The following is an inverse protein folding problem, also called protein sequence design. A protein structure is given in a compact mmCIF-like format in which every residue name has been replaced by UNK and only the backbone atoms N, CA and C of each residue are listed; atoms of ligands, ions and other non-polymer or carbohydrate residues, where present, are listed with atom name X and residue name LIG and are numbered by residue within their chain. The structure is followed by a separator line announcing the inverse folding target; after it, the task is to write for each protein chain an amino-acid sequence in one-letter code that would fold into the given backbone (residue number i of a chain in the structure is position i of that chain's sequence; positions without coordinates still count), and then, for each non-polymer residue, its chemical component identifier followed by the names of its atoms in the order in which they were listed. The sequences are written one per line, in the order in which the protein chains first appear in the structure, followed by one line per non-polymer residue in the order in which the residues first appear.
data_IF_580879713928
#
_entry.id   IF_580879713928
#
_cell.length_a   1.000
_cell.length_b   1.000
_cell.length_c   1.000
_cell.angle_alpha   90.00
_cell.angle_beta   90.00
_cell.angle_gamma   90.00
#
_symmetry.space_group_name_H-M   'P 1'
#
loop_
_entity.id
_entity.type
_entity.pdbx_description
1 polymer ?
#
# COMPACT_ATOMS: atom_id res chain seq x y z
N UNK A 1 28.30 49.90 0.13
CA UNK A 1 27.34 50.31 0.22
C UNK A 1 27.90 52.02 -0.69
N UNK A 2 27.05 52.33 -2.06
CA UNK A 2 26.61 53.55 -2.12
C UNK A 2 25.61 53.72 -3.20
N UNK A 3 25.06 54.59 -3.18
CA UNK A 3 23.40 54.48 -3.42
C UNK A 3 23.95 55.46 -4.93
N UNK A 4 22.76 55.46 -5.74
CA UNK A 4 21.97 56.40 -6.87
C UNK A 4 22.52 57.94 -6.67
N UNK A 5 22.06 58.58 -7.59
CA UNK A 5 21.66 59.73 -8.06
C UNK A 5 22.01 59.72 -9.90
N UNK A 6 20.71 59.82 -10.53
CA UNK A 6 20.03 60.49 -11.34
C UNK A 6 20.27 61.36 -12.28
N UNK A 7 19.23 61.66 -13.10
CA UNK A 7 18.46 62.64 -14.21
C UNK A 7 19.07 62.79 -15.33
N UNK A 8 18.48 63.43 -16.20
CA UNK A 8 18.41 64.71 -17.50
C UNK A 8 19.15 64.28 -18.41
N UNK A 9 18.91 64.49 -20.06
CA UNK A 9 17.93 65.26 -20.45
C UNK A 9 17.25 64.78 -21.89
N UNK A 10 16.19 65.33 -22.20
CA UNK A 10 15.65 65.27 -23.64
C UNK A 10 16.79 65.50 -24.71
N UNK A 11 16.38 65.40 -26.41
CA UNK A 11 15.22 65.34 -27.01
C UNK A 11 15.35 65.20 -28.47
N UNK A 12 14.26 64.09 -29.20
CA UNK A 12 14.69 64.34 -30.72
C UNK A 12 15.95 64.42 -31.64
N UNK A 13 15.39 64.13 -33.11
CA UNK A 13 14.42 63.84 -34.09
C UNK A 13 15.12 62.45 -34.95
N UNK A 14 14.22 62.10 -35.43
CA UNK A 14 15.08 60.95 -36.76
C UNK A 14 14.13 59.57 -37.28
N UNK A 15 13.59 59.99 -37.84
CA UNK A 15 12.95 58.53 -38.37
C UNK A 15 13.15 57.46 -39.24
N UNK A 16 13.34 56.26 -39.73
CA UNK A 16 13.23 55.59 -40.09
C UNK A 16 13.01 54.22 -40.31
N UNK A 17 12.38 53.16 -40.58
CA UNK A 17 12.21 52.16 -40.92
C UNK A 17 12.12 50.60 -39.66
N UNK A 18 11.34 50.55 -39.26
CA UNK A 18 10.59 48.95 -38.95
C UNK A 18 10.68 48.11 -39.81
N UNK A 19 11.32 47.12 -40.11
CA UNK A 19 11.03 45.95 -40.70
C UNK A 19 10.24 45.24 -40.14
N UNK A 20 8.99 45.20 -41.04
CA UNK A 20 7.95 43.85 -40.58
C UNK A 20 8.14 42.61 -40.25
N UNK A 21 9.01 41.54 -39.55
CA UNK A 21 9.42 40.29 -39.94
C UNK A 21 8.13 40.04 -39.96
N UNK A 22 7.57 38.99 -40.98
CA UNK A 22 6.24 38.09 -40.96
C UNK A 22 6.35 37.28 -40.67
N UNK A 23 6.08 36.64 -39.16
CA UNK A 23 6.63 35.48 -38.71
C UNK A 23 4.84 34.64 -38.87
N UNK A 24 4.87 33.59 -39.96
CA UNK A 24 3.92 32.99 -40.22
C UNK A 24 3.54 32.55 -38.87
N UNK A 25 1.95 32.63 -38.57
CA UNK A 25 1.60 32.29 -37.25
C UNK A 25 1.75 31.13 -36.81
N UNK A 26 2.16 30.63 -36.21
CA UNK A 26 2.35 29.41 -35.71
C UNK A 26 1.32 28.73 -34.65
N UNK A 27 0.39 28.15 -35.43
CA UNK A 27 -0.59 27.53 -34.53
C UNK A 27 -0.56 26.94 -33.99
N UNK A 28 -0.70 26.72 -32.85
CA UNK A 28 -0.03 25.43 -32.17
C UNK A 28 -1.27 24.68 -32.70
N UNK A 29 -0.87 23.26 -32.77
CA UNK A 29 -1.49 22.54 -33.12
C UNK A 29 -2.81 22.24 -32.30
N UNK A 30 -3.59 21.95 -33.03
CA UNK A 30 -5.18 21.79 -32.89
C UNK A 30 -5.05 20.43 -31.22
N UNK A 31 -4.48 20.80 -29.91
CA UNK A 31 -5.17 20.07 -29.08
C UNK A 31 -6.06 18.56 -29.33
N UNK A 32 -5.12 17.61 -28.90
CA UNK A 32 -5.84 16.21 -28.93
C UNK A 32 -6.55 15.55 -28.20
N UNK A 33 -7.77 16.61 -28.59
CA UNK A 33 -8.83 15.73 -27.69
C UNK A 33 -9.40 14.12 -27.56
N UNK A 34 -8.78 13.62 -26.91
CA UNK A 34 -8.89 12.62 -27.25
C UNK A 34 -10.26 11.89 -26.96
N UNK A 35 -11.02 11.20 -28.15
CA UNK A 35 -12.59 11.33 -28.33
C UNK A 35 -12.66 9.98 -27.21
N UNK A 36 -12.15 9.27 -26.62
CA UNK A 36 -12.76 8.49 -25.85
C UNK A 36 -12.83 9.06 -24.57
N UNK A 37 -12.79 10.56 -24.36
CA UNK A 37 -13.48 10.77 -22.96
C UNK A 37 -14.96 10.52 -23.20
N UNK A 38 -15.13 9.32 -22.86
CA UNK A 38 -16.32 8.33 -22.29
C UNK A 38 -16.43 9.35 -21.20
N UNK A 39 -17.24 10.12 -21.20
CA UNK A 39 -18.10 10.96 -19.81
C UNK A 39 -19.27 9.58 -19.86
N UNK A 40 -18.80 8.99 -18.76
CA UNK A 40 -19.26 7.58 -18.43
C UNK A 40 -19.70 8.47 -16.81
N UNK A 41 -20.82 8.84 -16.65
CA UNK A 41 -21.58 9.51 -15.38
C UNK A 41 -21.98 7.60 -14.93
N UNK A 42 -21.58 7.27 -14.91
CA UNK A 42 -21.46 5.66 -13.72
C UNK A 42 -22.04 6.01 -12.56
N UNK A 43 -22.99 6.05 -12.29
CA UNK A 43 -23.71 5.50 -10.99
C UNK A 43 -23.47 3.73 -11.06
N UNK A 44 -22.43 3.39 -11.26
CA UNK A 44 -22.10 1.89 -10.61
C UNK A 44 -22.06 2.18 -9.45
N UNK A 45 -22.99 1.32 -8.71
CA UNK A 45 -22.98 1.17 -7.19
C UNK A 45 -21.83 -0.13 -7.37
N UNK A 46 -20.51 0.12 -7.39
CA UNK A 46 -19.20 -0.99 -7.39
C UNK A 46 -19.62 -1.30 -5.79
N UNK A 47 -20.03 -2.54 -5.60
CA UNK A 47 -20.06 -3.42 -4.48
C UNK A 47 -18.70 -3.99 -4.43
N UNK A 48 -18.16 -2.81 -3.70
CA UNK A 48 -16.91 -2.85 -3.17
C UNK A 48 -16.85 -4.01 -1.47
N UNK A 49 -15.55 -4.48 -1.03
CA UNK A 49 -15.73 -4.52 -0.20
C UNK A 49 -15.35 -3.88 1.01
N UNK A 50 -15.58 -2.43 1.01
CA UNK A 50 -15.67 -1.51 1.88
C UNK A 50 -16.73 -1.09 2.69
N UNK A 51 -16.30 -0.61 3.80
CA UNK A 51 -17.23 -0.12 4.85
C UNK A 51 -17.08 1.18 5.74
N UNK A 52 -17.80 2.01 6.10
CA UNK A 52 -17.85 2.47 6.81
C UNK A 52 -16.69 2.15 8.67
N UNK A 53 -17.39 1.03 8.87
CA UNK A 53 -16.58 0.44 9.97
C UNK A 53 -14.84 -0.11 9.49
N UNK A 54 -14.48 -0.22 8.69
CA UNK A 54 -13.22 -0.50 8.07
C UNK A 54 -12.05 0.77 8.94
N UNK A 55 -12.68 1.71 8.64
CA UNK A 55 -11.57 3.26 9.09
C UNK A 55 -12.06 3.65 10.52
N UNK A 56 -12.76 2.80 11.42
CA UNK A 56 -13.11 2.76 12.97
C UNK A 56 -12.68 1.40 13.64
N UNK A 57 -11.32 2.08 14.96
CA UNK A 57 -10.46 1.70 15.60
C UNK A 57 -10.80 1.48 16.95
N UNK A 58 -11.29 0.70 17.34
CA UNK A 58 -11.58 0.65 19.08
C UNK A 58 -10.67 0.62 19.74
N UNK A 59 -9.29 1.56 20.27
CA UNK A 59 -8.35 1.41 21.07
C UNK A 59 -7.94 0.59 22.12
N UNK A 60 -9.06 0.17 22.60
CA UNK A 60 -9.37 -0.31 23.84
C UNK A 60 -9.12 -1.96 23.69
N UNK A 61 -9.68 -2.50 22.74
CA UNK A 61 -9.50 -3.56 21.98
C UNK A 61 -8.44 -3.59 21.12
N UNK A 62 -7.10 -3.31 20.80
CA UNK A 62 -6.46 -3.82 20.12
C UNK A 62 -5.53 -4.89 21.10
N UNK A 63 -5.32 -5.65 20.71
CA UNK A 63 -4.25 -6.86 20.83
C UNK A 63 -3.31 -6.80 20.79
N UNK A 64 -2.68 -6.09 21.38
CA UNK A 64 -0.36 -6.09 20.64
C UNK A 64 0.09 -7.42 20.83
N UNK A 65 0.89 -7.77 20.21
CA UNK A 65 1.81 -8.37 19.65
C UNK A 65 3.50 -7.71 19.27
N UNK A 66 3.77 -7.89 20.05
CA UNK A 66 5.47 -8.01 19.83
C UNK A 66 6.22 -9.46 19.72
N UNK A 67 6.66 -8.95 18.39
CA UNK A 67 7.97 -9.76 17.91
C UNK A 67 9.42 -9.56 18.48
N UNK A 68 9.76 -10.52 18.94
CA UNK A 68 11.41 -10.03 19.94
C UNK A 68 11.90 -11.46 19.07
N UNK A 69 12.61 -11.06 17.89
CA UNK A 69 13.05 -11.98 17.04
C UNK A 69 11.58 -13.34 16.92
N UNK A 70 12.22 -14.83 16.92
CA UNK A 70 11.15 -15.30 16.92
C UNK A 70 10.42 -16.03 17.87
N UNK A 71 9.98 -15.46 18.86
CA UNK A 71 9.47 -15.44 19.91
C UNK A 71 8.13 -13.94 20.48
N UNK A 72 7.28 -14.18 21.34
CA UNK A 72 6.14 -13.44 21.59
C UNK A 72 6.20 -13.61 23.03
N UNK A 73 5.87 -12.92 23.49
CA UNK A 73 5.66 -12.94 24.86
C UNK A 73 3.92 -13.05 25.36
N UNK A 74 2.94 -11.99 24.85
CA UNK A 74 1.60 -12.48 25.04
C UNK A 74 0.91 -13.71 24.67
N UNK A 75 -0.08 -13.81 25.46
CA UNK A 75 -0.58 -15.10 25.26
C UNK A 75 -2.37 -14.94 24.91
N UNK A 76 -3.27 -15.16 23.89
CA UNK A 76 -4.61 -14.89 23.37
C UNK A 76 -4.77 -16.01 23.39
N UNK A 77 -6.59 -16.38 23.56
CA UNK A 77 -7.72 -17.08 22.75
C UNK A 77 -7.47 -17.09 21.71
N UNK A 78 -7.27 -15.83 21.06
CA UNK A 78 -8.08 -14.84 19.32
C UNK A 78 -6.38 -15.30 18.36
N UNK A 79 -5.14 -15.98 18.91
CA UNK A 79 -4.16 -16.88 17.72
C UNK A 79 -3.41 -17.63 18.48
N UNK A 80 -2.70 -18.18 17.66
CA UNK A 80 -1.61 -18.94 18.83
C UNK A 80 0.07 -18.88 17.95
N UNK A 81 0.99 -18.89 18.43
CA UNK A 81 1.96 -18.98 17.69
C UNK A 81 2.96 -20.14 17.82
N UNK A 82 3.25 -20.82 16.89
CA UNK A 82 4.14 -22.27 17.12
C UNK A 82 4.92 -22.49 15.57
N UNK A 83 5.88 -22.70 15.86
CA UNK A 83 6.71 -23.51 14.27
C UNK A 83 6.77 -21.87 13.66
N UNK A 84 7.06 -20.60 14.56
CA UNK A 84 7.47 -19.64 13.48
C UNK A 84 6.37 -18.68 13.41
N UNK A 85 5.40 -19.36 13.38
CA UNK A 85 3.84 -18.99 12.82
C UNK A 85 2.96 -18.25 13.82
N UNK A 86 2.54 -17.19 13.32
CA UNK A 86 1.43 -16.40 14.36
C UNK A 86 0.39 -16.67 13.47
N UNK A 87 -0.83 -17.73 13.94
CA UNK A 87 -2.09 -17.92 13.21
C UNK A 87 -3.03 -17.42 13.91
N UNK A 88 -3.68 -16.37 13.50
CA UNK A 88 -4.90 -15.32 14.03
C UNK A 88 -6.27 -16.18 13.71
N UNK A 89 -6.77 -16.47 14.99
CA UNK A 89 -8.05 -17.72 14.63
C UNK A 89 -9.62 -16.75 14.82
N UNK A 90 -9.59 -15.90 15.20
CA UNK A 90 -10.67 -14.49 15.78
C UNK A 90 -10.98 -13.66 14.78
N UNK A 91 -11.92 -12.97 14.99
CA UNK A 91 -12.02 -11.41 14.21
C UNK A 91 -11.24 -10.32 15.79
N UNK A 92 -11.09 -9.34 15.16
CA UNK A 92 -10.44 -8.49 16.08
C UNK A 92 -9.62 -7.17 15.77
N UNK A 93 -8.73 -6.69 16.37
CA UNK A 93 -7.68 -5.74 15.96
C UNK A 93 -6.63 -6.22 16.33
N UNK A 94 -5.74 -6.38 15.91
CA UNK A 94 -3.92 -6.97 16.25
C UNK A 94 -3.01 -5.73 15.60
N UNK A 95 -2.49 -5.56 16.82
CA UNK A 95 -1.18 -4.50 16.77
C UNK A 95 0.52 -5.21 16.93
N UNK A 96 0.69 -5.31 15.66
CA UNK A 96 2.06 -6.15 15.32
C UNK A 96 3.26 -5.31 14.80
N UNK A 97 4.02 -5.48 15.94
CA UNK A 97 5.34 -5.25 15.38
C UNK A 97 6.91 -5.55 15.87
N UNK A 98 7.69 -5.16 15.98
CA UNK A 98 9.22 -5.41 16.40
C UNK A 98 9.20 -6.28 14.98
N UNK A 99 10.28 -7.61 15.24
CA UNK A 99 11.03 -8.33 14.61
C UNK A 99 10.75 -9.71 14.28
N UNK A 100 10.38 -10.27 13.61
CA UNK A 100 10.30 -11.96 13.33
C UNK A 100 11.20 -12.19 12.34
N UNK A 101 11.94 -12.59 12.20
CA UNK A 101 13.63 -12.82 11.81
C UNK A 101 13.50 -14.51 10.62
N UNK A 102 12.49 -15.07 11.17
CA UNK A 102 12.14 -16.02 10.28
C UNK A 102 10.49 -16.88 10.21
N UNK A 103 10.25 -15.98 9.46
CA UNK A 103 8.47 -17.17 10.07
C UNK A 103 7.60 -16.52 8.69
N UNK A 104 5.81 -16.69 9.24
CA UNK A 104 4.92 -16.11 8.94
C UNK A 104 3.80 -15.99 9.98
N UNK A 105 2.54 -14.80 9.11
CA UNK A 105 1.43 -14.76 9.71
C UNK A 105 0.06 -15.27 8.87
N UNK A 106 -0.46 -15.84 9.72
CA UNK A 106 -1.16 -16.81 9.02
C UNK A 106 -2.65 -16.03 9.63
N UNK A 107 -3.67 -15.58 8.79
CA UNK A 107 -5.15 -14.92 8.88
C UNK A 107 -5.57 -16.27 8.69
N UNK A 108 -6.20 -17.02 9.41
CA UNK A 108 -7.81 -18.26 9.23
C UNK A 108 -8.73 -18.55 10.28
N UNK A 109 -9.76 -18.07 10.31
CA UNK A 109 -10.51 -18.08 11.28
C UNK A 109 -11.32 -19.48 11.67
N UNK A 110 -11.66 -18.97 12.94
CA UNK A 110 -11.98 -20.69 12.90
C UNK A 110 -13.46 -20.74 12.69
N UNK A 111 -14.31 -19.52 12.74
CA UNK A 111 -15.73 -19.89 11.93
C UNK A 111 -15.19 -18.72 10.82
N UNK A 112 -15.78 -19.00 9.51
CA UNK A 112 -15.60 -18.53 8.44
C UNK A 112 -16.69 -17.15 8.01
N UNK A 113 -17.46 -17.35 8.61
CA UNK A 113 -18.84 -17.01 7.97
C UNK A 113 -19.10 -15.39 8.99
N UNK A 114 -18.25 -14.89 9.85
CA UNK A 114 -18.55 -13.51 10.61
C UNK A 114 -17.26 -12.47 10.81
N UNK A 115 -15.95 -13.34 10.34
CA UNK A 115 -14.97 -12.40 11.08
C UNK A 115 -14.21 -11.03 10.30
N UNK A 116 -14.54 -9.61 10.74
CA UNK A 116 -13.10 -9.14 10.04
C UNK A 116 -12.11 -8.75 11.10
N UNK A 117 -10.94 -9.22 10.34
CA UNK A 117 -9.40 -8.55 11.12
C UNK A 117 -8.79 -7.59 10.76
N UNK A 118 -8.16 -6.57 11.68
CA UNK A 118 -7.67 -5.80 11.60
C UNK A 118 -6.25 -6.26 11.95
N UNK A 119 -5.29 -5.81 10.91
CA UNK A 119 -3.76 -5.87 11.24
C UNK A 119 -3.37 -4.50 11.33
N UNK A 120 -3.08 -3.70 12.21
CA UNK A 120 -2.38 -2.60 12.48
C UNK A 120 -0.72 -2.70 12.56
N UNK A 121 0.25 -2.60 11.80
CA UNK A 121 1.32 -2.79 11.40
C UNK A 121 2.02 -1.42 11.90
N UNK A 122 2.77 -1.56 13.00
CA UNK A 122 3.63 -0.37 13.80
C UNK A 122 5.07 -1.05 13.92
N UNK A 123 5.80 -0.06 12.96
CA UNK A 123 7.16 -1.09 12.94
C UNK A 123 7.50 -2.46 12.93
N UNK A 124 6.76 -3.31 12.05
CA UNK A 124 7.39 -4.89 11.73
C UNK A 124 7.48 -5.01 10.92
N UNK A 125 9.00 -5.95 11.12
CA UNK A 125 9.78 -6.40 10.05
C UNK A 125 9.53 -7.73 9.97
N UNK A 126 8.84 -8.64 9.11
CA UNK A 126 9.04 -9.85 8.89
C UNK A 126 9.90 -10.23 7.69
N UNK A 127 10.90 -12.09 8.07
CA UNK A 127 11.23 -12.38 7.13
C UNK A 127 10.42 -14.11 6.97
N UNK A 128 10.41 -14.36 5.83
CA UNK A 128 9.92 -16.21 5.65
C UNK A 128 10.55 -16.35 4.31
N UNK A 129 12.00 -17.78 4.64
CA UNK A 129 11.95 -18.06 2.97
C UNK A 129 10.91 -19.94 3.03
N UNK A 130 9.80 -19.88 3.89
CA UNK A 130 8.68 -20.85 3.86
C UNK A 130 7.36 -19.93 3.68
N UNK A 131 6.94 -19.75 2.91
CA UNK A 131 5.56 -19.50 2.79
C UNK A 131 5.47 -17.93 2.70
N UNK A 132 4.52 -17.68 2.27
CA UNK A 132 3.83 -15.96 2.66
C UNK A 132 4.34 -15.45 3.71
N UNK A 133 4.75 -13.92 4.09
CA UNK A 133 4.87 -13.78 5.57
C UNK A 133 3.52 -13.16 5.31
N UNK A 134 2.61 -12.73 4.95
CA UNK A 134 1.02 -12.58 5.26
C UNK A 134 0.36 -13.61 4.01
N UNK A 135 -0.07 -14.79 4.81
CA UNK A 135 -1.61 -15.38 4.13
C UNK A 135 -2.49 -15.56 4.93
N UNK A 136 -4.00 -15.05 4.01
CA UNK A 136 -4.71 -14.83 4.62
C UNK A 136 -5.89 -16.00 3.81
N UNK A 137 -7.03 -16.29 4.56
CA UNK A 137 -7.92 -17.30 4.46
C UNK A 137 -9.06 -17.15 5.80
N UNK A 138 -10.43 -17.92 5.45
CA UNK A 138 -11.60 -17.87 5.76
C UNK A 138 -11.88 -16.65 6.68
N UNK A 139 -11.71 -15.56 6.02
CA UNK A 139 -12.13 -14.09 6.56
C UNK A 139 -13.18 -13.87 5.84
N UNK A 140 -14.03 -13.04 6.49
CA UNK A 140 -14.89 -12.04 5.30
C UNK A 140 -14.21 -11.14 4.71
N UNK A 141 -13.00 -10.35 5.37
CA UNK A 141 -11.83 -9.17 4.94
C UNK A 141 -11.01 -9.49 6.07
N UNK A 142 -9.80 -9.27 5.33
CA UNK A 142 -8.76 -8.88 6.15
C UNK A 142 -8.78 -7.19 5.97
N UNK A 143 -8.12 -6.30 6.80
CA UNK A 143 -7.67 -4.75 6.83
C UNK A 143 -6.59 -4.62 7.48
N UNK A 144 -5.39 -4.68 6.65
CA UNK A 144 -3.93 -4.03 6.82
C UNK A 144 -3.84 -2.28 7.28
N UNK A 145 -3.76 -2.18 8.17
CA UNK A 145 -3.56 -0.81 8.63
C UNK A 145 -1.79 0.05 8.66
N UNK A 146 -2.07 0.34 8.37
CA UNK A 146 -0.07 0.99 8.40
C UNK A 146 -0.14 2.44 9.18
N UNK A 147 -0.19 1.93 10.97
CA UNK A 147 0.61 3.15 11.45
C UNK A 147 0.70 4.03 10.93
N UNK A 148 0.38 5.37 11.02
CA UNK A 148 1.31 6.71 10.97
C UNK A 148 2.53 6.55 11.92
N UNK A 149 3.90 7.46 10.86
CA UNK A 149 5.13 6.92 10.99
C UNK A 149 5.64 5.99 11.23
N UNK A 150 5.24 4.80 10.79
CA UNK A 150 5.98 3.32 10.91
C UNK A 150 6.61 2.81 9.68
N UNK A 151 7.61 2.27 10.07
CA UNK A 151 8.39 1.48 9.19
C UNK A 151 8.13 0.01 8.75
N UNK A 152 7.48 -0.46 8.22
CA UNK A 152 7.18 -1.93 7.97
C UNK A 152 7.35 -2.48 6.84
N UNK A 153 8.52 -3.82 6.68
CA UNK A 153 8.85 -4.39 6.01
C UNK A 153 8.38 -5.66 5.78
N UNK A 154 7.98 -6.68 4.51
CA UNK A 154 7.76 -7.90 4.54
C UNK A 154 8.63 -8.56 3.21
N UNK A 155 9.40 -9.49 4.12
CA UNK A 155 10.59 -10.07 2.75
C UNK A 155 10.49 -11.79 3.03
N UNK A 156 9.97 -11.94 1.58
CA UNK A 156 9.44 -12.80 1.09
C UNK A 156 10.51 -13.67 0.27
N UNK A 157 11.32 -14.39 1.05
CA UNK A 157 12.88 -15.22 0.76
C UNK A 157 12.21 -16.57 0.14
N UNK A 158 11.03 -17.22 -0.08
CA UNK A 158 10.62 -18.26 -0.72
C UNK A 158 11.39 -19.02 -1.42
N UNK A 159 12.29 -20.20 -1.52
CA UNK A 159 12.58 -21.45 -2.23
C UNK A 159 11.86 -21.53 -3.48
N UNK A 160 12.20 -21.11 -4.37
CA UNK A 160 11.38 -21.33 -5.76
C UNK A 160 11.04 -22.95 -5.99
N UNK A 161 9.97 -23.67 -5.52
CA UNK A 161 9.04 -24.67 -5.92
C UNK A 161 8.22 -24.41 -7.33
N UNK A 162 9.05 -24.87 -8.11
CA UNK A 162 8.91 -24.50 -9.69
C UNK A 162 7.10 -24.87 -10.06
N UNK A 163 6.91 -23.77 -10.42
CA UNK A 163 5.62 -23.14 -10.87
C UNK A 163 4.54 -22.87 -9.64
N UNK A 164 4.78 -22.89 -8.13
CA UNK A 164 3.69 -22.47 -7.48
C UNK A 164 3.58 -20.80 -7.97
N UNK A 165 2.00 -20.91 -9.01
CA UNK A 165 1.63 -19.43 -9.53
C UNK A 165 1.06 -18.49 -8.21
N UNK A 166 0.89 -19.34 -6.73
CA UNK A 166 0.51 -17.92 -5.81
C UNK A 166 1.56 -18.06 -4.85
N UNK A 167 3.04 -18.31 -5.49
CA UNK A 167 4.03 -17.49 -4.41
C UNK A 167 4.07 -16.28 -4.23
N UNK A 168 3.60 -15.60 -2.99
CA UNK A 168 3.53 -13.93 -2.73
C UNK A 168 4.43 -13.79 -1.50
N UNK A 169 4.77 -12.48 -1.49
CA UNK A 169 5.06 -12.00 0.20
C UNK A 169 3.44 -11.58 0.92
N UNK A 170 2.54 -11.29 0.20
CA UNK A 170 1.10 -11.29 0.41
C UNK A 170 0.56 -12.26 -0.21
N UNK A 171 -0.03 -13.21 0.49
CA UNK A 171 -1.41 -14.11 -0.15
C UNK A 171 -2.25 -13.53 0.50
N UNK A 172 -3.80 -13.76 -0.22
CA UNK A 172 -4.89 -13.59 0.51
C UNK A 172 -5.89 -14.23 -0.65
N UNK A 173 -6.85 -14.98 -0.15
CA UNK A 173 -7.84 -16.03 -0.61
C UNK A 173 -9.03 -15.08 -0.19
N UNK A 174 -9.17 -14.20 0.48
CA UNK A 174 -10.40 -13.52 0.82
C UNK A 174 -10.27 -12.05 0.60
N UNK A 175 -11.12 -11.09 0.77
CA UNK A 175 -10.80 -9.74 0.56
C UNK A 175 -9.56 -9.00 1.33
N UNK A 176 -9.00 -8.34 0.68
CA UNK A 176 -8.03 -7.63 1.50
C UNK A 176 -7.71 -6.01 0.94
N UNK A 177 -7.54 -5.18 2.15
CA UNK A 177 -7.65 -4.00 2.59
C UNK A 177 -6.75 -3.49 2.79
N UNK A 178 -5.59 -2.47 2.27
CA UNK A 178 -4.48 -1.51 2.50
C UNK A 178 -5.20 -0.42 3.09
N UNK A 179 -4.48 0.17 4.04
CA UNK A 179 -5.21 1.89 4.22
C UNK A 179 -4.42 2.32 5.87
N UNK A 180 -4.27 3.63 6.07
CA UNK A 180 -3.25 3.74 6.96
C UNK A 180 -2.52 5.01 6.25
N UNK A 181 -1.19 5.52 6.81
CA UNK A 181 -0.37 6.46 6.51
C UNK A 181 1.14 6.21 6.86
N UNK A 182 1.47 5.01 7.87
CA UNK A 182 2.98 4.36 7.79
C UNK A 182 3.37 4.21 5.89
N UNK A 183 4.37 3.74 6.42
CA UNK A 183 5.59 2.93 5.00
C UNK A 183 5.07 1.36 5.05
N UNK A 184 5.37 0.84 3.78
CA UNK A 184 5.47 -0.68 3.77
C UNK A 184 6.22 -0.84 2.67
N UNK A 185 7.30 -1.53 2.83
CA UNK A 185 8.22 -2.09 2.19
C UNK A 185 7.88 -3.75 1.77
N UNK A 186 7.64 -3.82 0.78
CA UNK A 186 7.52 -5.40 0.10
C UNK A 186 8.37 -5.99 -0.62
N UNK A 187 9.20 -6.94 -0.19
CA UNK A 187 10.32 -7.18 -0.81
C UNK A 187 9.73 -8.72 -1.43
N UNK A 188 9.64 -9.41 -2.60
CA UNK A 188 9.40 -10.59 -3.33
C UNK A 188 10.41 -10.86 -3.56
N UNK A 189 11.79 -11.79 -3.15
CA UNK A 189 12.54 -12.18 -4.11
C UNK A 189 12.05 -13.07 -5.04
N UNK A 190 10.98 -14.36 -4.88
CA UNK A 190 11.37 -15.59 -5.21
C UNK A 190 9.30 -15.67 -5.89
N UNK A 191 8.56 -14.79 -6.29
CA UNK A 191 7.24 -14.60 -6.73
C UNK A 191 6.70 -13.06 -6.88
N UNK A 192 5.35 -13.06 -5.84
CA UNK A 192 4.69 -11.73 -6.50
C UNK A 192 4.67 -10.54 -5.04
N UNK A 193 4.69 -9.70 -4.93
CA UNK A 193 4.00 -8.84 -4.19
C UNK A 193 2.87 -8.98 -3.07
N UNK A 194 1.76 -8.22 -3.37
CA UNK A 194 0.37 -9.36 -3.66
C UNK A 194 -0.10 -9.71 -4.71
N UNK A 195 -1.26 -10.75 -3.66
CA UNK A 195 -1.95 -11.79 -4.59
C UNK A 195 -3.10 -12.02 -4.09
N UNK A 196 -4.02 -11.19 -4.78
CA UNK A 196 -5.46 -11.12 -3.92
C UNK A 196 -5.95 -11.91 -4.93
N UNK A 197 -7.07 -13.24 -4.81
CA UNK A 197 -7.89 -13.95 -4.99
C UNK A 197 -9.33 -13.54 -5.43
N UNK A 198 -9.84 -12.51 -4.34
CA UNK A 198 -11.00 -11.90 -3.88
C UNK A 198 -10.97 -10.48 -4.72
N UNK A 199 -11.32 -9.78 -3.25
CA UNK A 199 -11.40 -7.88 -3.43
C UNK A 199 -9.88 -7.61 -3.19
N UNK A 200 -9.28 -6.81 -3.86
CA UNK A 200 -7.97 -5.89 -3.16
C UNK A 200 -8.53 -4.02 -3.76
N UNK A 201 -8.09 -3.32 -2.67
CA UNK A 201 -8.72 -2.39 -1.53
C UNK A 201 -7.41 -1.81 -1.41
N UNK A 202 -7.12 -0.65 -1.57
CA UNK A 202 -5.88 0.39 -1.26
C UNK A 202 -5.91 1.68 -1.34
N UNK A 203 -6.42 2.44 0.44
CA UNK A 203 -7.22 3.48 0.49
C UNK A 203 -6.15 4.43 1.04
N UNK A 204 -4.63 4.11 0.83
CA UNK A 204 -3.68 4.86 1.74
C UNK A 204 -2.55 3.95 1.72
N UNK A 205 -1.15 4.16 2.75
CA UNK A 205 -0.46 4.13 2.85
C UNK A 205 0.73 4.28 1.87
N UNK A 206 2.21 4.80 2.15
CA UNK A 206 3.34 4.34 1.56
C UNK A 206 3.62 3.30 0.97
N UNK A 207 3.27 2.35 -0.12
CA UNK A 207 3.43 1.55 -0.35
C UNK A 207 4.79 1.11 -1.83
N UNK A 208 5.95 0.48 -1.58
CA UNK A 208 7.16 0.69 -1.77
C UNK A 208 6.60 -1.19 -1.90
N UNK A 209 6.63 -1.87 -3.37
CA UNK A 209 6.79 -3.33 -4.31
C UNK A 209 8.26 -3.58 -5.17
N UNK A 210 8.85 -4.18 -4.47
CA UNK A 210 10.01 -5.11 -5.28
C UNK A 210 9.58 -6.95 -5.56
N UNK A 211 9.37 -6.72 -6.79
CA UNK A 211 9.01 -8.53 -6.60
C UNK A 211 9.56 -8.99 -8.33
N UNK A 212 9.94 -10.64 -8.08
CA UNK A 212 10.50 -10.86 -9.22
C UNK A 212 9.30 -11.36 -10.27
N UNK A 213 8.03 -11.68 -10.22
CA UNK A 213 6.92 -11.82 -11.03
C UNK A 213 6.59 -10.45 -11.23
N UNK A 214 5.06 -10.42 -10.14
CA UNK A 214 4.50 -8.92 -10.72
C UNK A 214 4.26 -8.61 -9.14
N UNK A 215 4.25 -7.40 -9.11
CA UNK A 215 3.94 -6.56 -7.78
C UNK A 215 2.71 -6.72 -7.26
N UNK A 216 0.99 -6.86 -7.96
CA UNK A 216 0.37 -7.02 -7.35
C UNK A 216 -0.72 -8.21 -8.81
N UNK A 217 -1.06 -8.90 -8.23
CA UNK A 217 -1.80 -10.12 -9.13
C UNK A 217 -3.23 -10.51 -8.44
#
# INVERSE_FOLDING_TARGET
MKKIELYKIFLLIGSFITLLIYLPSFSLPKEYIDKNIYNYEIGYNINTHESKKDYTINEKEIIPIEFIKNQIDTKSNSYSFADNTLEIKREGTYMLSGTLEEGNISVNLEDKNEGVVKLVLNNLSITSSKGSTLSISNTTKTIIILQEDSENHLNYNGIEKNNDKQASAILSRDNLTLQGNGHLEINSLNGKGINSRDGLIITGGDIKIESTDVAID
#
